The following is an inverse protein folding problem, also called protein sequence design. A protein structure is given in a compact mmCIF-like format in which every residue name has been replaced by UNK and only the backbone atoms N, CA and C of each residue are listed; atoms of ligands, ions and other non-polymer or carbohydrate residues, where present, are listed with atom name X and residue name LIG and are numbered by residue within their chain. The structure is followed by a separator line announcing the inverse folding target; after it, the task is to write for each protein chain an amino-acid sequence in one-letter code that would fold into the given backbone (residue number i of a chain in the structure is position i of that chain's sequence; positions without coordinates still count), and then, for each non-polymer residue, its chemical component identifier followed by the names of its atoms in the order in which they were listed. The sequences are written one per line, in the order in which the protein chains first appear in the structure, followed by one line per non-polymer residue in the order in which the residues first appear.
data_IF_734395593566
#
_entry.id   IF_734395593566
#
_cell.length_a   1.000
_cell.length_b   1.000
_cell.length_c   1.000
_cell.angle_alpha   90.00
_cell.angle_beta   90.00
_cell.angle_gamma   90.00
#
_symmetry.space_group_name_H-M   'P 1'
#
loop_
_entity.id
_entity.type
_entity.pdbx_description
1 polymer ?
#
# COMPACT_ATOMS: atom_id res chain seq x y z
N UNK A 1 68.71 8.11 4.68
CA UNK A 1 68.47 6.54 5.06
C UNK A 1 68.26 6.23 6.28
N UNK A 2 67.11 5.20 6.56
CA UNK A 2 66.81 5.08 7.74
C UNK A 2 65.97 5.54 8.18
N UNK A 3 64.42 5.10 8.71
CA UNK A 3 63.83 3.62 9.03
C UNK A 3 62.35 3.68 9.23
N UNK A 4 61.78 2.75 8.85
CA UNK A 4 60.58 2.42 8.83
C UNK A 4 59.53 2.83 10.09
N UNK A 5 58.51 3.37 10.05
CA UNK A 5 57.64 3.05 11.18
C UNK A 5 57.76 1.35 12.08
N UNK A 6 57.49 1.91 13.43
CA UNK A 6 56.92 1.21 14.33
C UNK A 6 55.62 0.53 14.10
N UNK A 7 55.51 -0.85 13.66
CA UNK A 7 54.90 -1.76 14.36
C UNK A 7 53.51 -1.38 15.54
N UNK A 8 52.80 -1.87 14.62
CA UNK A 8 51.62 -2.41 15.91
C UNK A 8 50.39 -2.06 15.66
N UNK A 9 49.02 -2.41 15.51
CA UNK A 9 48.70 -4.05 15.05
C UNK A 9 47.81 -3.84 13.92
N UNK A 10 48.06 -4.99 13.09
CA UNK A 10 47.54 -6.11 12.74
C UNK A 10 46.37 -7.03 13.23
N UNK A 11 45.15 -6.77 13.12
CA UNK A 11 43.85 -6.99 13.72
C UNK A 11 43.16 -6.88 12.63
N UNK A 12 43.07 -8.15 12.10
CA UNK A 12 42.04 -8.44 10.77
C UNK A 12 40.64 -8.75 11.85
N UNK A 13 39.53 -8.51 11.23
CA UNK A 13 38.19 -8.04 11.37
C UNK A 13 37.47 -8.89 10.15
N UNK A 14 37.73 -10.37 10.44
CA UNK A 14 37.50 -11.21 9.48
C UNK A 14 36.21 -10.95 9.15
N UNK A 15 35.88 -10.54 7.61
CA UNK A 15 34.65 -10.47 6.86
C UNK A 15 34.20 -11.75 7.43
N UNK A 16 32.86 -11.74 8.39
CA UNK A 16 31.94 -12.66 8.15
C UNK A 16 30.83 -12.30 6.96
N UNK A 17 30.27 -13.39 6.52
CA UNK A 17 29.51 -13.05 5.41
C UNK A 17 28.45 -11.76 6.76
N UNK A 18 27.92 -10.49 6.20
CA UNK A 18 26.75 -10.29 6.74
C UNK A 18 25.73 -11.37 6.02
N UNK A 19 24.73 -11.72 7.17
CA UNK A 19 23.60 -12.42 6.59
C UNK A 19 22.93 -11.11 6.26
N UNK A 20 22.67 -11.33 4.68
CA UNK A 20 21.72 -10.56 4.35
C UNK A 20 20.50 -11.28 5.15
N UNK A 21 19.85 -10.73 5.84
CA UNK A 21 18.67 -11.27 6.61
C UNK A 21 17.44 -10.82 5.10
N UNK A 22 17.39 -11.64 4.16
CA UNK A 22 16.35 -11.28 3.44
C UNK A 22 15.52 -10.64 3.77
N UNK A 23 15.22 -8.99 3.82
CA UNK A 23 13.92 -8.97 3.94
C UNK A 23 12.47 -9.87 2.88
N UNK A 24 12.20 -10.83 3.83
CA UNK A 24 11.08 -11.52 2.33
C UNK A 24 10.45 -10.20 3.11
N UNK A 25 10.33 -9.44 2.10
CA UNK A 25 8.67 -8.24 1.63
C UNK A 25 8.00 -9.89 1.84
N UNK A 26 6.78 -10.02 2.78
CA UNK A 26 5.61 -11.10 2.36
C UNK A 26 5.42 -10.31 1.30
N UNK A 27 5.62 -11.33 0.55
CA UNK A 27 5.05 -11.25 -0.55
C UNK A 27 3.59 -11.76 -0.75
N UNK A 28 2.74 -11.78 -0.18
CA UNK A 28 1.86 -12.17 0.38
C UNK A 28 1.10 -11.77 -1.51
N UNK A 29 0.44 -12.95 -1.95
CA UNK A 29 0.25 -13.20 -3.14
C UNK A 29 -1.01 -11.93 -3.57
N UNK A 30 -1.11 -11.49 -4.34
CA UNK A 30 -1.35 -10.13 -4.91
C UNK A 30 -2.76 -10.89 -5.05
N UNK A 31 -4.17 -10.62 -4.32
CA UNK A 31 -5.22 -11.10 -4.89
C UNK A 31 -5.75 -10.21 -5.96
N UNK A 32 -6.46 -10.61 -6.84
CA UNK A 32 -6.56 -10.66 -8.26
C UNK A 32 -7.59 -9.74 -8.42
N UNK A 33 -8.51 -9.43 -7.72
CA UNK A 33 -10.39 -8.90 -7.82
C UNK A 33 -10.56 -7.72 -6.50
N UNK A 34 -9.62 -6.74 -7.13
CA UNK A 34 -9.63 -5.56 -6.99
C UNK A 34 -11.08 -4.62 -7.00
N UNK A 35 -11.80 -5.39 -7.94
CA UNK A 35 -12.92 -4.60 -8.76
C UNK A 35 -14.42 -4.90 -7.86
N UNK A 36 -14.42 -5.67 -6.94
CA UNK A 36 -15.28 -6.05 -6.31
C UNK A 36 -14.86 -5.61 -4.46
N UNK A 37 -13.68 -5.78 -4.18
CA UNK A 37 -13.31 -5.15 -3.19
C UNK A 37 -13.33 -3.72 -2.97
N UNK A 38 -13.17 -2.70 -4.25
CA UNK A 38 -13.14 -1.47 -4.46
C UNK A 38 -14.94 -1.12 -4.40
N UNK A 39 -15.88 -2.07 -4.68
CA UNK A 39 -16.81 -1.81 -4.96
C UNK A 39 -17.12 -1.58 -3.59
N UNK A 40 -17.33 -2.58 -2.53
CA UNK A 40 -17.62 -3.26 -0.94
C UNK A 40 -16.90 -1.73 -0.10
N UNK A 41 -15.72 -1.60 -0.56
CA UNK A 41 -14.88 -0.07 0.25
C UNK A 41 -15.72 0.99 -0.01
N UNK A 42 -16.04 1.58 -0.98
CA UNK A 42 -16.45 2.80 -1.71
C UNK A 42 -18.21 2.49 -1.16
N UNK A 43 -19.34 1.28 -0.37
CA UNK A 43 -20.44 1.33 -0.02
C UNK A 43 -19.83 0.97 1.35
N UNK A 44 -18.94 0.52 2.14
CA UNK A 44 -18.81 0.84 3.55
C UNK A 44 -18.12 2.11 3.78
N UNK A 45 -17.14 2.82 3.41
CA UNK A 45 -17.36 4.24 3.36
C UNK A 45 -18.49 5.15 3.34
N UNK A 46 -19.05 5.05 2.52
CA UNK A 46 -20.87 5.81 2.45
C UNK A 46 -21.56 5.30 3.56
N UNK A 47 -21.47 4.39 3.56
CA UNK A 47 -22.40 4.01 4.82
C UNK A 47 -22.03 4.44 6.44
N UNK A 48 -20.27 3.93 6.73
CA UNK A 48 -20.34 4.89 7.57
C UNK A 48 -20.19 6.49 7.52
N UNK A 49 -20.02 7.40 6.30
CA UNK A 49 -19.95 8.55 5.97
C UNK A 49 -21.65 9.07 6.98
N UNK A 50 -22.12 8.12 6.38
CA UNK A 50 -23.64 8.25 5.97
C UNK A 50 -24.30 8.11 8.23
N UNK A 51 -23.47 7.23 8.61
CA UNK A 51 -24.08 6.84 9.85
C UNK A 51 -24.06 8.15 11.11
N UNK A 52 -24.87 8.38 12.19
CA UNK A 52 -25.01 9.36 12.82
C UNK A 52 -25.08 8.50 14.45
N UNK A 53 -24.69 7.51 14.78
CA UNK A 53 -24.79 6.90 15.84
C UNK A 53 -23.33 7.59 16.71
N UNK A 54 -24.00 7.61 17.60
CA UNK A 54 -22.78 7.96 18.45
C UNK A 54 -21.96 6.85 19.22
N UNK A 55 -21.99 5.41 18.44
CA UNK A 55 -20.83 4.89 19.05
C UNK A 55 -19.62 5.13 18.44
N UNK A 56 -18.46 4.58 19.36
CA UNK A 56 -17.40 4.45 19.41
C UNK A 56 -16.67 3.83 18.12
N UNK A 57 -15.11 3.66 17.67
CA UNK A 57 -15.17 2.85 16.38
C UNK A 57 -14.60 1.94 16.41
N UNK A 58 -14.61 1.05 18.14
CA UNK A 58 -14.73 0.14 18.72
C UNK A 58 -15.75 -1.18 18.54
N UNK A 59 -17.04 -0.23 18.36
CA UNK A 59 -18.33 -0.62 19.10
C UNK A 59 -19.16 -0.69 17.64
N UNK A 60 -18.57 0.24 16.85
CA UNK A 60 -19.43 0.61 15.30
C UNK A 60 -19.18 -0.43 14.18
N UNK A 61 -19.94 -1.00 13.88
CA UNK A 61 -19.95 -2.16 13.17
C UNK A 61 -19.87 -1.64 11.52
N UNK A 62 -20.08 -0.64 10.86
CA UNK A 62 -19.45 -0.21 9.49
C UNK A 62 -17.98 0.52 9.84
N UNK A 63 -17.80 0.81 10.85
CA UNK A 63 -16.02 1.44 11.38
C UNK A 63 -15.61 0.20 11.14
N UNK A 64 -15.74 -1.44 11.61
CA UNK A 64 -14.94 -2.63 11.59
C UNK A 64 -15.38 -2.79 10.05
N UNK A 65 -16.27 -2.78 9.45
CA UNK A 65 -16.71 -3.16 7.82
C UNK A 65 -15.79 -2.16 7.09
N UNK A 66 -15.35 -0.86 7.22
CA UNK A 66 -14.89 0.07 6.84
C UNK A 66 -13.29 -0.34 6.42
N UNK A 67 -13.10 -0.94 7.82
CA UNK A 67 -11.81 -0.94 8.34
C UNK A 67 -10.83 -2.29 7.52
N UNK A 68 -11.80 -3.72 7.77
CA UNK A 68 -11.69 -4.51 6.85
C UNK A 68 -11.58 -4.09 5.32
N UNK A 69 -12.32 -3.14 4.89
CA UNK A 69 -11.99 -3.15 3.29
C UNK A 69 -10.97 -2.15 2.81
N UNK A 70 -10.77 -1.39 3.88
CA UNK A 70 -9.71 -0.52 4.02
C UNK A 70 -8.19 -1.34 4.38
N UNK A 71 -8.26 -2.57 4.86
CA UNK A 71 -7.08 -3.38 5.05
C UNK A 71 -6.92 -4.25 3.26
N UNK A 72 -8.20 -4.77 2.59
CA UNK A 72 -8.31 -5.39 1.59
C UNK A 72 -8.08 -4.46 0.91
N UNK A 73 -7.82 -2.87 0.64
CA UNK A 73 -7.92 -2.45 -0.81
C UNK A 73 -6.25 -1.65 -0.66
N UNK A 74 -5.74 -1.77 0.76
CA UNK A 74 -4.34 -1.79 0.95
C UNK A 74 -3.21 -2.80 0.67
N UNK A 75 -4.03 -4.27 0.33
CA UNK A 75 -2.81 -5.20 -0.51
C UNK A 75 -3.24 -5.42 -2.07
N UNK A 76 -4.44 -4.17 -2.02
CA UNK A 76 -4.67 -4.62 -3.64
C UNK A 76 -3.46 -4.33 -4.43
N UNK A 77 -3.19 -5.60 -5.71
CA UNK A 77 -2.34 -5.03 -6.46
C UNK A 77 -3.18 -5.31 -8.60
N UNK A 78 -3.68 -4.37 -8.95
CA UNK A 78 -4.10 -4.30 -9.68
C UNK A 78 -4.17 -5.14 -11.30
N UNK A 79 -4.21 -6.19 -11.85
CA UNK A 79 -3.88 -6.61 -12.87
C UNK A 79 -4.65 -6.81 -14.22
N UNK A 80 -5.92 -6.04 -14.18
CA UNK A 80 -6.96 -5.61 -14.93
C UNK A 80 -7.16 -4.17 -15.37
N UNK A 81 -7.64 -3.46 -16.24
CA UNK A 81 -7.97 -2.18 -16.37
C UNK A 81 -9.21 -2.15 -15.11
N UNK A 82 -9.99 -3.00 -15.22
CA UNK A 82 -11.31 -3.35 -14.45
C UNK A 82 -10.73 -2.58 -12.86
N UNK A 83 -9.44 -3.71 -12.80
CA UNK A 83 -9.38 -3.65 -11.01
C UNK A 83 -8.38 -2.12 -10.81
N UNK A 84 -8.01 -1.70 -12.08
CA UNK A 84 -6.89 -0.30 -11.82
C UNK A 84 -8.22 0.61 -11.67
N UNK A 85 -9.25 1.08 -12.34
CA UNK A 85 -10.03 1.26 -12.51
C UNK A 85 -10.98 1.58 -10.94
N UNK A 86 -11.26 -0.04 -10.40
CA UNK A 86 -12.07 0.36 -9.36
C UNK A 86 -11.01 1.07 -7.95
N UNK A 87 -9.84 0.62 -7.85
CA UNK A 87 -8.55 1.05 -6.48
C UNK A 87 -8.26 2.57 -7.07
N UNK A 88 -8.77 2.98 -7.99
CA UNK A 88 -8.75 4.72 -8.21
C UNK A 88 -9.94 4.96 -7.86
N UNK A 89 -10.58 4.93 -7.74
CA UNK A 89 -12.48 5.23 -7.54
C UNK A 89 -11.96 5.13 -6.06
N UNK A 90 -11.60 3.84 -5.25
CA UNK A 90 -11.94 4.10 -4.03
C UNK A 90 -10.63 5.07 -3.44
N UNK A 91 -9.50 5.31 -3.96
CA UNK A 91 -8.87 5.91 -4.21
C UNK A 91 -9.43 7.70 -3.77
N UNK A 92 -10.10 8.29 -4.78
CA UNK A 92 -10.76 8.94 -4.90
C UNK A 92 -11.64 9.33 -3.74
N UNK A 93 -12.32 8.37 -3.25
CA UNK A 93 -13.64 8.40 -2.38
C UNK A 93 -13.10 8.57 -1.07
N UNK A 94 -11.67 7.50 -0.96
CA UNK A 94 -11.04 8.32 0.25
C UNK A 94 -10.30 9.94 0.55
N UNK A 95 -9.82 10.05 -0.49
CA UNK A 95 -9.44 11.46 -0.94
C UNK A 95 -10.24 12.57 -0.65
N UNK A 96 -11.62 12.26 -0.38
CA UNK A 96 -12.45 13.23 -0.65
C UNK A 96 -12.88 13.60 1.22
N UNK A 97 -12.55 15.13 1.41
CA UNK A 97 -13.05 16.29 2.50
C UNK A 97 -14.47 15.91 2.62
N UNK A 98 -14.99 16.46 3.79
CA UNK A 98 -16.27 17.25 3.67
C UNK A 98 -16.28 18.48 3.13
N UNK A 99 -15.60 19.03 2.71
CA UNK A 99 -15.55 20.71 2.06
C UNK A 99 -15.56 20.18 0.58
N UNK A 100 -15.57 18.89 -0.05
CA UNK A 100 -15.37 18.46 -1.12
C UNK A 100 -14.02 18.54 -1.90
N UNK A 101 -12.98 19.01 -1.04
CA UNK A 101 -11.47 18.67 -1.72
C UNK A 101 -11.00 17.51 -1.49
N UNK A 102 -10.29 17.43 -2.24
CA UNK A 102 -9.34 16.14 -2.38
C UNK A 102 -8.04 16.57 -1.46
N UNK A 103 -7.46 15.36 -0.28
CA UNK A 103 -6.50 15.04 0.17
C UNK A 103 -5.93 13.73 0.20
N UNK A 104 -4.65 14.01 -0.24
CA UNK A 104 -4.38 12.69 -0.93
C UNK A 104 -3.39 12.26 0.16
N UNK A 105 -2.80 12.96 1.21
CA UNK A 105 -2.71 12.35 2.75
C UNK A 105 -2.70 11.34 3.22
N UNK A 106 -2.37 9.98 3.27
CA UNK A 106 -2.46 8.60 3.54
C UNK A 106 -2.49 7.40 2.45
N UNK A 107 -3.40 6.42 2.65
CA UNK A 107 -3.54 5.16 1.95
C UNK A 107 -4.11 5.44 0.10
N UNK A 108 -4.67 6.05 0.32
CA UNK A 108 -5.15 7.06 -1.24
C UNK A 108 -4.41 7.51 -2.03
N UNK A 109 -3.04 8.16 -1.25
CA UNK A 109 -2.02 8.51 -2.35
C UNK A 109 -1.21 7.05 -2.50
N UNK A 110 -1.10 6.02 -1.67
CA UNK A 110 0.10 5.35 -1.98
C UNK A 110 -0.85 4.34 -3.35
N UNK A 111 -2.32 4.59 -3.18
CA UNK A 111 -3.15 3.77 -3.56
C UNK A 111 -3.49 4.68 -5.36
N UNK A 112 -2.99 5.89 -5.25
CA UNK A 112 -2.89 6.36 -6.91
C UNK A 112 -1.61 6.00 -7.63
N UNK A 113 -0.79 5.91 -6.70
CA UNK A 113 0.97 5.58 -7.18
C UNK A 113 0.51 3.66 -7.61
N UNK A 114 -0.15 3.03 -7.03
CA UNK A 114 -0.75 1.58 -7.48
C UNK A 114 -1.29 1.45 -8.67
N UNK A 115 -2.37 2.68 -8.73
CA UNK A 115 -2.97 2.27 -10.07
C UNK A 115 -1.96 3.07 -11.12
N UNK A 116 -1.56 3.57 -10.85
CA UNK A 116 -0.67 4.33 -12.05
C UNK A 116 0.35 3.21 -12.52
N UNK A 117 1.18 2.50 -11.42
CA UNK A 117 1.98 1.34 -11.75
C UNK A 117 1.21 0.16 -12.41
N UNK A 118 -0.31 0.12 -12.21
CA UNK A 118 -1.08 -1.17 -12.60
C UNK A 118 -1.36 -0.71 -14.30
N UNK A 119 -1.56 0.84 -14.79
CA UNK A 119 -2.02 1.54 -15.76
C UNK A 119 -0.29 1.32 -16.94
N UNK A 120 0.73 1.24 -16.05
CA UNK A 120 1.90 1.11 -16.78
C UNK A 120 2.20 -0.32 -16.98
N UNK A 121 1.88 -1.34 -16.34
CA UNK A 121 2.08 -2.66 -16.67
C UNK A 121 1.21 -3.40 -17.71
N UNK A 122 0.20 -2.79 -17.41
CA UNK A 122 -1.55 -3.26 -18.75
C UNK A 122 -1.00 -2.59 -19.99
N UNK A 123 -0.08 -1.56 -20.12
CA UNK A 123 0.05 -1.17 -21.35
C UNK A 123 1.21 -1.34 -22.01
N UNK A 124 2.38 -2.13 -21.53
CA UNK A 124 3.15 -3.13 -21.97
C UNK A 124 2.80 -4.29 -22.00
N UNK A 125 1.90 -4.88 -21.84
CA UNK A 125 1.21 -6.24 -22.16
C UNK A 125 0.20 -6.09 -23.21
N UNK A 126 -0.07 -4.98 -23.64
CA UNK A 126 -0.85 -4.80 -25.15
C UNK A 126 0.11 -4.35 -25.91
N UNK A 127 1.18 -4.32 -26.12
CA UNK A 127 1.95 -3.35 -26.87
C UNK A 127 2.89 -4.88 -27.78
N UNK A 128 2.51 -6.14 -27.54
CA UNK A 128 3.17 -7.16 -28.30
C UNK A 128 2.15 -7.84 -29.45
#
# INVERSE_FOLDING_TARGET
MGGLSRRAALAALALGPVPVAAATAFHRPAKPEAADDGAEHIANRSALDADRSDLDAEGNPLWRAYEQSLEAMGQAQPQTMAGALALAQAAAQEALTPQGRQDWRGPQGEWAGEVANALLRLRSQGSA
#
